data_IF_646085637647
#
_entry.id   IF_646085637647
#
_cell.length_a   1.000
_cell.length_b   1.000
_cell.length_c   1.000
_cell.angle_alpha   90.00
_cell.angle_beta   90.00
_cell.angle_gamma   90.00
#
_symmetry.space_group_name_H-M   'P 1'
#
loop_
_entity.id
_entity.type
_entity.pdbx_description
1 polymer ?
#
# COMPACT_ATOMS: atom_id res chain seq x y z
N UNK A 1 -64.07 1.01 -12.48
CA UNK A 1 -64.87 1.26 -11.34
C UNK A 1 -65.67 -0.39 -10.48
N UNK A 2 -66.01 -0.61 -9.89
CA UNK A 2 -66.50 -1.85 -9.51
C UNK A 2 -66.79 -3.47 -10.37
N UNK A 3 -67.11 -4.37 -9.56
CA UNK A 3 -66.05 -4.87 -8.71
C UNK A 3 -66.23 -6.37 -8.80
N UNK A 4 -64.99 -7.18 -8.19
CA UNK A 4 -64.47 -8.69 -8.36
C UNK A 4 -65.70 -10.00 -7.53
N UNK A 5 -65.23 -10.63 -8.00
CA UNK A 5 -65.53 -12.20 -7.35
C UNK A 5 -65.26 -13.24 -8.83
N UNK A 6 -64.96 -14.63 -8.05
CA UNK A 6 -64.71 -15.32 -7.09
C UNK A 6 -63.33 -16.58 -7.25
N UNK A 7 -63.05 -17.12 -6.21
CA UNK A 7 -61.60 -17.87 -6.35
C UNK A 7 -62.47 -19.23 -6.31
N UNK A 8 -61.49 -20.75 -6.23
CA UNK A 8 -61.33 -22.15 -6.47
C UNK A 8 -61.84 -22.82 -7.41
N UNK A 9 -61.10 -24.10 -7.76
CA UNK A 9 -60.35 -24.97 -7.31
C UNK A 9 -59.24 -25.68 -8.43
N UNK A 10 -58.51 -26.25 -7.61
CA UNK A 10 -57.49 -27.20 -8.05
C UNK A 10 -57.02 -27.58 -9.22
N UNK A 11 -55.68 -28.11 -9.47
CA UNK A 11 -55.06 -29.16 -10.13
C UNK A 11 -53.73 -29.13 -9.94
N UNK A 12 -53.72 -30.22 -8.51
CA UNK A 12 -51.94 -30.15 -8.58
C UNK A 12 -51.18 -31.34 -9.37
N UNK A 13 -50.12 -31.01 -9.80
CA UNK A 13 -48.96 -31.59 -9.89
C UNK A 13 -47.53 -30.74 -10.07
N UNK A 14 -46.53 -31.10 -9.10
CA UNK A 14 -45.29 -31.67 -8.54
C UNK A 14 -44.41 -30.71 -9.49
N UNK A 15 -43.94 -29.56 -8.62
CA UNK A 15 -42.40 -28.94 -8.92
C UNK A 15 -42.03 -29.27 -7.33
N UNK A 16 -40.94 -29.98 -6.85
CA UNK A 16 -40.26 -29.75 -5.73
C UNK A 16 -38.95 -28.41 -6.20
N UNK A 17 -39.04 -27.34 -5.31
CA UNK A 17 -38.33 -26.44 -5.53
C UNK A 17 -36.76 -26.90 -4.63
N UNK A 18 -35.58 -26.64 -4.99
CA UNK A 18 -34.52 -27.29 -4.71
C UNK A 18 -34.09 -25.76 -4.00
N UNK A 19 -34.24 -26.36 -2.22
CA UNK A 19 -33.54 -25.36 -1.32
C UNK A 19 -32.17 -25.60 -1.08
N UNK A 20 -31.23 -24.73 -1.79
CA UNK A 20 -30.14 -24.72 -1.13
C UNK A 20 -29.07 -23.32 -1.08
N UNK A 21 -30.03 -22.54 -0.28
CA UNK A 21 -29.52 -21.31 0.31
C UNK A 21 -28.40 -22.11 1.23
N UNK A 22 -27.05 -21.47 1.29
CA UNK A 22 -26.47 -21.80 2.24
C UNK A 22 -26.33 -20.45 2.62
N UNK A 23 -26.36 -20.35 4.23
CA UNK A 23 -26.50 -19.15 4.16
C UNK A 23 -25.06 -19.38 5.29
N UNK A 24 -24.39 -17.95 5.12
CA UNK A 24 -23.18 -17.60 5.16
C UNK A 24 -23.04 -17.14 6.84
N UNK A 25 -24.14 -17.83 7.29
CA UNK A 25 -23.89 -17.95 9.13
C UNK A 25 -23.26 -19.12 9.81
N UNK A 26 -23.09 -19.87 9.14
CA UNK A 26 -22.89 -21.33 9.76
C UNK A 26 -21.42 -21.85 9.95
N UNK A 27 -20.51 -20.55 9.69
CA UNK A 27 -18.60 -20.92 9.73
C UNK A 27 -18.31 -20.17 11.03
N UNK A 28 -19.07 -19.24 11.75
CA UNK A 28 -18.73 -18.78 12.90
C UNK A 28 -19.19 -19.29 14.00
N UNK A 29 -18.45 -20.14 14.84
CA UNK A 29 -18.76 -21.32 15.95
C UNK A 29 -17.84 -22.31 16.46
N UNK A 30 -17.26 -21.36 17.31
CA UNK A 30 -16.43 -21.99 18.18
C UNK A 30 -14.59 -21.89 17.51
N UNK A 31 -14.40 -20.47 17.99
CA UNK A 31 -12.83 -19.85 18.37
C UNK A 31 -13.03 -19.05 19.42
N UNK A 32 -12.79 -19.67 20.97
CA UNK A 32 -12.99 -18.70 21.74
C UNK A 32 -11.47 -18.34 21.86
N UNK A 33 -11.44 -16.99 22.62
CA UNK A 33 -10.44 -16.26 22.42
C UNK A 33 -9.02 -16.89 23.21
N UNK A 34 -8.13 -15.96 22.50
CA UNK A 34 -6.32 -16.74 22.96
C UNK A 34 -5.81 -15.48 22.67
N UNK A 35 -5.47 -14.93 23.41
CA UNK A 35 -4.08 -13.28 23.32
C UNK A 35 -2.94 -14.53 23.23
N UNK A 36 -1.70 -13.93 22.40
CA UNK A 36 -0.36 -13.92 22.61
C UNK A 36 0.25 -15.02 22.23
N UNK A 37 0.36 -15.76 20.82
CA UNK A 37 1.35 -16.65 20.53
C UNK A 37 0.92 -17.85 20.35
N UNK A 38 0.47 -18.43 19.59
CA UNK A 38 0.98 -19.65 18.99
C UNK A 38 -0.28 -19.85 17.35
N UNK A 39 1.01 -19.80 16.58
CA UNK A 39 0.18 -20.19 14.79
C UNK A 39 -0.65 -21.78 15.32
N UNK A 40 -2.03 -21.60 14.93
CA UNK A 40 -2.58 -22.73 15.02
C UNK A 40 -2.29 -23.13 13.27
N UNK A 41 -1.39 -24.82 13.53
CA UNK A 41 -1.15 -25.74 12.35
C UNK A 41 -2.67 -26.23 11.96
N UNK A 42 -4.03 -25.83 11.86
CA UNK A 42 -4.61 -26.80 11.54
C UNK A 42 -5.58 -26.28 10.41
N UNK A 43 -5.48 -25.44 9.49
CA UNK A 43 -5.88 -25.27 8.25
C UNK A 43 -5.20 -25.27 6.50
N UNK A 44 -4.12 -25.88 6.96
CA UNK A 44 -3.23 -26.72 5.66
C UNK A 44 -3.51 -28.07 5.66
N UNK A 45 -4.33 -28.54 5.92
CA UNK A 45 -4.38 -30.05 5.58
C UNK A 45 -4.76 -30.51 4.08
N UNK A 46 -5.69 -29.28 3.16
CA UNK A 46 -5.70 -29.99 1.91
C UNK A 46 -5.48 -29.07 0.61
N UNK A 47 -4.30 -28.06 0.64
CA UNK A 47 -4.03 -27.75 -0.58
C UNK A 47 -2.73 -28.49 -1.46
N UNK A 48 -3.10 -28.89 -2.13
CA UNK A 48 -1.92 -29.69 -3.23
C UNK A 48 -0.61 -28.97 -2.96
N UNK A 49 0.18 -29.83 -1.98
CA UNK A 49 1.33 -29.34 -1.73
C UNK A 49 2.34 -29.32 -3.42
N UNK A 50 2.78 -28.00 -3.64
CA UNK A 50 4.30 -28.20 -4.60
C UNK A 50 5.22 -28.42 -4.03
N UNK A 51 5.66 -29.65 -4.73
CA UNK A 51 6.68 -30.28 -4.62
C UNK A 51 7.75 -29.43 -5.05
N UNK A 52 8.06 -28.19 -3.70
CA UNK A 52 9.57 -27.65 -4.07
C UNK A 52 10.79 -28.41 -3.69
N UNK A 53 11.21 -29.58 -4.04
CA UNK A 53 12.25 -30.27 -3.79
C UNK A 53 13.77 -29.18 -4.41
N UNK A 54 14.12 -28.29 -3.35
CA UNK A 54 14.87 -27.18 -3.25
C UNK A 54 14.94 -26.21 -2.45
N UNK A 55 16.65 -25.91 -2.29
CA UNK A 55 16.57 -24.79 -1.17
C UNK A 55 16.60 -23.64 -2.37
N UNK A 56 16.67 -22.02 -1.33
CA UNK A 56 16.65 -20.96 -2.42
C UNK A 56 18.17 -20.49 -2.50
N UNK A 57 18.02 -20.12 -3.69
CA UNK A 57 19.58 -19.30 -4.05
C UNK A 57 19.85 -18.45 -3.10
N UNK A 58 21.24 -18.03 -3.22
CA UNK A 58 21.28 -16.31 -2.49
C UNK A 58 20.68 -15.60 -2.82
N UNK A 59 20.30 -15.12 -4.13
CA UNK A 59 19.55 -14.19 -4.86
C UNK A 59 18.35 -13.77 -4.59
N UNK A 60 17.51 -15.36 -4.58
CA UNK A 60 16.40 -15.61 -4.37
C UNK A 60 16.16 -15.02 -2.67
N UNK A 61 16.93 -15.52 -1.71
CA UNK A 61 16.92 -15.02 -0.37
C UNK A 61 16.61 -13.94 -0.37
N UNK A 62 17.66 -13.21 -0.80
CA UNK A 62 18.29 -11.71 -1.01
C UNK A 62 17.17 -10.87 -1.04
N UNK A 63 16.39 -11.04 -2.31
CA UNK A 63 15.67 -10.33 -2.62
C UNK A 63 14.59 -10.18 -1.67
N UNK A 64 14.09 -11.66 -1.71
CA UNK A 64 12.78 -11.55 -0.23
C UNK A 64 13.23 -11.16 1.27
N UNK A 65 13.89 -10.85 1.64
CA UNK A 65 14.65 -10.32 2.65
C UNK A 65 14.90 -8.86 2.74
N UNK A 66 14.89 -8.02 1.43
CA UNK A 66 15.02 -7.14 1.53
C UNK A 66 13.47 -6.26 1.34
N UNK A 67 12.38 -6.90 0.20
CA UNK A 67 11.09 -7.20 0.43
C UNK A 67 10.37 -7.25 1.83
N UNK A 68 10.42 -7.96 2.42
CA UNK A 68 10.20 -8.59 3.92
C UNK A 68 10.66 -7.25 4.94
N UNK A 69 11.82 -6.37 4.41
CA UNK A 69 11.97 -5.20 4.93
C UNK A 69 11.10 -4.02 4.77
N UNK A 70 10.56 -4.00 3.31
CA UNK A 70 10.12 -2.98 2.59
C UNK A 70 8.94 -3.07 3.73
N UNK A 71 8.27 -4.39 3.23
CA UNK A 71 6.57 -4.44 4.47
C UNK A 71 6.72 -4.11 5.50
N UNK A 72 7.55 -4.87 6.40
CA UNK A 72 7.62 -3.86 7.47
C UNK A 72 7.65 -2.67 7.85
N UNK A 73 8.34 -1.77 6.89
CA UNK A 73 8.23 -0.52 6.72
C UNK A 73 7.37 0.16 6.53
N UNK A 74 6.35 -0.56 5.00
CA UNK A 74 5.35 -0.14 5.42
C UNK A 74 3.66 -0.59 5.99
N UNK A 75 3.75 -1.98 6.53
CA UNK A 75 3.06 -1.93 7.63
C UNK A 75 3.03 -1.02 9.37
N UNK A 76 4.46 -0.59 8.93
CA UNK A 76 4.88 0.32 10.56
C UNK A 76 4.07 1.75 10.05
N UNK A 77 3.99 2.56 8.84
CA UNK A 77 2.70 3.36 8.39
C UNK A 77 2.04 3.48 8.19
N UNK A 78 1.61 2.40 7.50
CA UNK A 78 0.03 1.93 7.49
C UNK A 78 -0.94 1.50 8.76
N UNK A 79 -0.36 1.14 9.96
CA UNK A 79 -0.45 1.40 11.36
C UNK A 79 -0.84 2.45 11.86
N UNK A 80 0.12 3.40 11.34
CA UNK A 80 -0.13 4.98 11.87
C UNK A 80 -1.24 5.96 11.53
N UNK A 81 -1.53 5.08 10.01
CA UNK A 81 -2.89 6.13 9.07
C UNK A 81 -3.99 5.39 9.90
N UNK A 82 -3.99 3.63 10.09
CA UNK A 82 -4.79 3.27 10.52
C UNK A 82 -5.32 3.62 12.11
N UNK A 83 -4.68 3.65 12.67
CA UNK A 83 -4.88 4.73 14.48
C UNK A 83 -5.19 5.42 14.24
N UNK A 84 -5.41 6.63 13.33
CA UNK A 84 -6.21 7.91 13.50
C UNK A 84 -7.33 7.99 12.19
N UNK A 85 -7.34 7.11 11.19
CA UNK A 85 -7.68 7.41 9.67
C UNK A 85 -8.92 6.23 9.67
N UNK A 86 -8.32 4.90 10.20
CA UNK A 86 -9.11 3.62 9.68
C UNK A 86 -10.26 3.11 10.39
N UNK A 87 -10.54 2.20 10.27
CA UNK A 87 -11.05 1.19 11.28
C UNK A 87 -11.00 0.76 12.59
N UNK A 88 -11.32 1.19 13.64
CA UNK A 88 -11.23 0.70 15.30
C UNK A 88 -12.00 -0.79 15.72
N UNK A 89 -10.75 -1.94 15.10
CA UNK A 89 -11.51 -3.47 15.36
C UNK A 89 -10.20 -3.77 15.68
N UNK A 90 -10.46 -5.16 16.36
CA UNK A 90 -9.53 -6.16 17.03
C UNK A 90 -8.85 -7.02 15.38
N UNK A 91 -9.00 -6.44 14.19
CA UNK A 91 -8.00 -7.51 12.83
C UNK A 91 -6.88 -6.67 12.74
N UNK A 92 -6.56 -5.64 12.87
CA UNK A 92 -5.36 -4.54 12.65
C UNK A 92 -5.04 -4.65 13.74
N UNK A 93 -3.31 -4.06 14.43
CA UNK A 93 -3.50 -3.04 15.58
C UNK A 93 -3.77 -1.75 14.98
N UNK A 94 -4.29 -0.75 16.05
CA UNK A 94 -5.82 0.05 16.01
C UNK A 94 -5.36 0.79 16.88
N UNK A 95 -6.03 2.53 16.73
CA UNK A 95 -5.77 3.29 17.98
C UNK A 95 -6.87 3.49 18.51
N UNK A 96 -7.35 4.61 19.02
CA UNK A 96 -8.83 4.81 19.37
C UNK A 96 -9.38 6.07 18.29
N UNK A 97 -8.98 6.05 16.68
CA UNK A 97 -9.26 6.74 15.92
C UNK A 97 -9.18 8.35 16.32
N UNK A 98 -9.25 9.58 15.19
CA UNK A 98 -9.38 10.51 15.42
C UNK A 98 -10.67 10.90 14.31
N UNK A 99 -11.95 11.52 15.06
CA UNK A 99 -13.17 11.70 13.73
C UNK A 99 -12.33 12.63 13.19
N UNK A 100 -11.93 14.44 13.30
CA UNK A 100 -11.51 15.41 12.65
C UNK A 100 -10.88 14.79 11.53
N UNK A 101 -9.70 13.87 11.82
CA UNK A 101 -8.57 13.67 10.83
C UNK A 101 -9.74 12.72 9.97
N UNK A 102 -10.04 12.12 10.48
CA UNK A 102 -10.95 10.56 9.71
C UNK A 102 -11.67 11.49 8.67
N UNK A 103 -12.66 12.58 9.22
CA UNK A 103 -13.55 13.41 8.36
C UNK A 103 -13.07 14.00 7.75
N UNK A 104 -11.52 14.71 7.46
CA UNK A 104 -11.04 15.34 6.74
C UNK A 104 -10.39 14.25 5.39
N UNK A 105 -10.27 13.11 5.49
CA UNK A 105 -9.72 11.82 4.85
C UNK A 105 -11.20 11.72 3.93
N UNK A 106 -12.19 11.40 4.61
CA UNK A 106 -13.48 11.14 4.16
C UNK A 106 -13.92 12.26 2.81
N UNK A 107 -13.72 13.79 2.36
CA UNK A 107 -13.31 14.59 1.49
C UNK A 107 -12.80 13.82 0.66
N UNK A 108 -11.78 12.91 0.83
CA UNK A 108 -10.75 12.22 -0.50
C UNK A 108 -12.21 11.08 -1.32
N UNK A 109 -12.51 10.68 -0.35
CA UNK A 109 -13.71 9.02 -0.33
C UNK A 109 -14.34 9.15 0.80
N UNK A 110 -15.81 8.68 1.07
CA UNK A 110 -16.35 8.44 1.72
C UNK A 110 -15.98 6.71 2.66
N UNK A 111 -15.63 6.16 2.29
CA UNK A 111 -14.82 4.76 2.82
C UNK A 111 -13.58 4.89 3.04
N UNK A 112 -12.70 5.81 2.86
CA UNK A 112 -11.53 5.43 2.90
C UNK A 112 -10.77 4.90 4.67
N UNK A 113 -11.52 5.43 5.80
CA UNK A 113 -11.53 4.36 6.80
C UNK A 113 -11.23 2.50 6.09
N UNK A 114 -12.22 2.19 5.56
CA UNK A 114 -12.18 1.17 5.26
C UNK A 114 -10.76 0.41 4.01
N UNK A 115 -10.74 1.36 2.98
CA UNK A 115 -9.17 1.26 2.73
C UNK A 115 -8.04 1.16 3.21
N UNK A 116 -7.90 2.18 4.48
CA UNK A 116 -6.90 2.14 4.99
C UNK A 116 -6.68 1.22 5.98
N UNK A 117 -7.70 0.36 6.31
CA UNK A 117 -7.79 -0.64 7.66
C UNK A 117 -7.71 -1.90 6.64
N UNK A 118 -8.03 -1.82 5.18
CA UNK A 118 -7.90 -3.19 4.53
C UNK A 118 -6.34 -3.20 3.96
N UNK A 119 -5.87 -1.98 3.53
CA UNK A 119 -4.20 -1.98 3.33
C UNK A 119 -3.51 -2.32 4.26
N UNK A 120 -3.86 -1.61 5.41
CA UNK A 120 -2.87 -2.72 6.88
C UNK A 120 -2.91 -3.40 7.20
N UNK A 121 -4.21 -4.48 6.90
CA UNK A 121 -4.02 -5.85 7.31
C UNK A 121 -3.00 -6.69 5.83
N UNK A 122 -3.37 -5.94 4.33
CA UNK A 122 -2.52 -6.93 3.06
C UNK A 122 -1.03 -6.40 3.55
N UNK A 123 -0.58 -5.22 4.36
CA UNK A 123 0.72 -5.16 4.65
C UNK A 123 1.54 -6.01 6.09
N UNK A 124 0.71 -6.13 6.48
CA UNK A 124 0.73 -6.85 7.63
C UNK A 124 1.08 -8.20 7.34
N UNK A 125 0.35 -8.79 6.27
CA UNK A 125 0.29 -10.01 5.71
C UNK A 125 1.37 -10.48 4.72
N UNK A 126 1.48 -9.90 4.09
CA UNK A 126 2.90 -9.97 3.41
C UNK A 126 3.99 -10.19 3.84
N UNK A 127 4.29 -9.41 4.54
CA UNK A 127 5.67 -9.44 5.78
C UNK A 127 5.67 -10.62 6.23
N UNK A 128 4.73 -10.88 6.82
CA UNK A 128 4.45 -12.06 7.52
C UNK A 128 4.43 -13.51 6.75
N UNK A 129 3.71 -13.37 5.78
CA UNK A 129 4.12 -14.70 4.80
C UNK A 129 6.04 -14.91 4.44
N UNK A 130 6.67 -13.38 3.78
CA UNK A 130 7.28 -13.27 3.33
C UNK A 130 8.66 -14.22 4.60
N UNK A 131 8.49 -13.56 5.96
CA UNK A 131 9.25 -14.09 7.08
C UNK A 131 9.30 -15.57 7.30
N UNK A 132 7.92 -15.92 7.24
CA UNK A 132 7.81 -17.12 7.45
C UNK A 132 8.32 -18.21 6.47
N UNK A 133 8.19 -17.80 5.54
CA UNK A 133 8.17 -18.10 3.98
C UNK A 133 10.26 -18.77 4.14
N UNK A 134 11.04 -17.30 4.76
CA UNK A 134 12.24 -16.91 4.46
C UNK A 134 12.41 -18.97 5.93
N UNK A 135 12.14 -18.62 6.92
CA UNK A 135 12.14 -19.45 7.51
C UNK A 135 11.76 -20.89 7.51
N UNK A 136 10.79 -21.18 6.97
CA UNK A 136 10.57 -22.82 6.01
C UNK A 136 11.82 -23.09 5.04
N UNK A 137 12.27 -22.18 4.41
CA UNK A 137 13.49 -22.64 3.52
C UNK A 137 15.02 -22.49 3.86
N UNK A 138 14.70 -22.51 5.46
CA UNK A 138 16.27 -22.33 6.41
C UNK A 138 16.95 -20.78 5.86
N UNK A 139 16.44 -19.77 5.59
CA UNK A 139 16.59 -18.35 5.34
C UNK A 139 16.59 -17.66 6.42
N UNK A 140 17.25 -17.15 6.81
CA UNK A 140 17.03 -16.24 7.95
C UNK A 140 15.95 -15.15 8.00
N UNK A 141 15.09 -14.40 8.41
CA UNK A 141 13.78 -13.67 8.54
C UNK A 141 14.48 -12.16 8.81
N UNK A 142 13.50 -11.31 8.49
CA UNK A 142 14.04 -10.07 8.65
C UNK A 142 13.32 -9.50 10.22
N UNK A 143 14.12 -8.68 11.17
CA UNK A 143 13.34 -8.05 11.94
C UNK A 143 13.89 -6.88 12.29
N UNK A 144 13.38 -5.56 12.56
CA UNK A 144 13.68 -4.58 12.61
C UNK A 144 13.11 -3.97 14.00
N UNK A 145 12.76 -5.00 14.92
CA UNK A 145 11.96 -3.97 16.13
C UNK A 145 12.87 -3.57 16.92
N UNK A 146 14.19 -3.34 16.79
CA UNK A 146 14.66 -3.13 17.42
C UNK A 146 15.63 -1.34 16.87
N UNK A 147 15.01 -0.95 15.77
CA UNK A 147 14.99 0.59 15.17
C UNK A 147 13.54 1.01 15.79
N UNK A 148 12.54 0.63 16.38
CA UNK A 148 11.03 1.57 16.86
C UNK A 148 11.85 2.17 17.52
N UNK A 149 12.02 3.24 17.27
CA UNK A 149 12.97 4.18 18.11
C UNK A 149 11.93 5.43 18.06
N UNK A 150 11.60 6.01 16.88
CA UNK A 150 10.84 6.96 16.10
C UNK A 150 9.63 7.09 17.16
N UNK A 151 9.12 8.59 17.75
CA UNK A 151 8.01 9.31 18.46
C UNK A 151 6.71 8.74 17.39
N UNK A 152 6.12 8.57 17.71
CA UNK A 152 4.57 8.75 17.51
C UNK A 152 4.05 9.58 16.94
N UNK A 153 2.75 10.43 16.67
CA UNK A 153 1.87 11.09 16.58
C UNK A 153 1.95 11.42 18.06
N UNK A 154 1.58 12.83 18.65
CA UNK A 154 0.92 13.39 19.82
C UNK A 154 -0.51 13.61 20.21
N UNK A 155 -1.40 13.46 18.48
CA UNK A 155 -2.69 13.80 18.40
C UNK A 155 -3.95 13.04 19.42
N UNK A 156 -4.86 13.14 19.59
CA UNK A 156 -5.98 11.89 20.40
C UNK A 156 -5.91 10.98 19.10
N UNK A 157 -6.43 9.71 20.06
CA UNK A 157 -6.25 8.60 18.50
C UNK A 157 -5.10 7.58 18.21
N UNK A 158 -4.02 8.09 18.39
CA UNK A 158 -2.74 7.86 17.69
C UNK A 158 -2.30 6.83 19.42
N UNK A 159 -1.46 5.51 19.14
CA UNK A 159 -0.86 4.73 19.86
C UNK A 159 0.36 5.65 20.62
N UNK A 160 1.24 5.75 21.76
CA UNK A 160 2.65 5.95 22.43
C UNK A 160 3.31 5.17 22.23
N UNK A 161 3.47 5.11 20.78
CA UNK A 161 4.94 3.69 20.41
C UNK A 161 6.21 4.41 19.99
N UNK A 162 7.17 3.10 19.97
CA UNK A 162 8.45 3.31 18.71
C UNK A 162 7.89 3.08 17.89
N UNK A 163 8.54 4.04 16.97
CA UNK A 163 7.74 3.84 15.13
C UNK A 163 9.14 3.54 14.19
N UNK A 164 9.00 2.75 13.42
CA UNK A 164 9.85 2.69 12.65
C UNK A 164 10.27 3.74 11.16
N UNK A 165 8.89 4.72 11.16
CA UNK A 165 8.53 5.41 10.06
C UNK A 165 8.38 6.73 11.17
N UNK A 166 8.34 7.98 10.64
CA UNK A 166 7.70 9.27 10.59
C UNK A 166 6.92 10.11 9.46
N UNK A 167 5.48 10.04 9.81
CA UNK A 167 4.52 10.65 9.05
C UNK A 167 4.28 11.97 8.98
N UNK A 168 5.24 12.33 10.30
CA UNK A 168 5.16 14.02 10.37
C UNK A 168 5.59 15.23 9.76
N UNK A 169 6.99 14.81 8.77
CA UNK A 169 7.78 15.42 8.12
C UNK A 169 8.09 14.56 6.57
N UNK A 170 7.19 15.16 5.79
CA UNK A 170 7.32 14.32 4.50
C UNK A 170 7.60 15.46 3.39
N UNK A 171 8.18 14.88 2.40
CA UNK A 171 8.53 15.68 0.90
C UNK A 171 7.68 14.36 -0.27
N UNK A 172 6.37 14.26 -0.22
CA UNK A 172 6.12 13.49 -1.13
C UNK A 172 6.47 13.60 -2.41
N UNK A 173 6.90 12.51 -3.19
CA UNK A 173 7.16 12.66 -4.14
C UNK A 173 5.87 12.60 -5.43
N UNK A 174 5.36 13.47 -5.56
CA UNK A 174 3.91 13.05 -6.75
C UNK A 174 4.22 12.95 -8.27
N UNK A 175 5.42 12.97 -8.72
CA UNK A 175 5.31 12.05 -10.04
C UNK A 175 5.01 11.27 -10.65
N UNK A 176 4.72 10.07 -9.90
CA UNK A 176 4.20 9.16 -10.14
C UNK A 176 2.74 9.19 -10.91
N UNK A 177 1.88 10.57 -10.07
CA UNK A 177 0.64 10.86 -10.95
C UNK A 177 0.84 11.06 -12.49
N UNK A 178 2.10 12.14 -12.90
CA UNK A 178 2.00 12.66 -14.48
C UNK A 178 2.73 11.30 -15.12
N UNK A 179 3.57 10.56 -14.49
CA UNK A 179 3.98 9.35 -14.80
C UNK A 179 2.81 8.40 -15.18
N UNK A 180 1.41 8.42 -14.60
CA UNK A 180 0.87 7.30 -15.39
C UNK A 180 0.02 7.82 -16.27
N UNK A 181 0.01 9.17 -16.79
CA UNK A 181 -0.56 10.45 -17.69
C UNK A 181 0.29 10.21 -18.59
N UNK A 182 1.21 10.46 -18.94
CA UNK A 182 2.34 10.72 -19.83
C UNK A 182 2.48 9.23 -21.05
N UNK A 183 2.20 10.06 -22.23
CA UNK A 183 2.58 8.95 -23.51
C UNK A 183 3.66 9.23 -24.22
N UNK A 184 4.55 10.24 -23.63
CA UNK A 184 6.25 9.86 -24.46
C UNK A 184 7.37 10.18 -23.31
N UNK A 185 7.01 10.34 -21.79
CA UNK A 185 7.62 10.01 -21.18
C UNK A 185 7.93 8.66 -20.21
N UNK A 186 9.07 7.91 -20.06
CA UNK A 186 8.88 7.08 -19.39
C UNK A 186 10.16 7.02 -18.41
N UNK A 187 10.11 6.38 -17.15
CA UNK A 187 11.43 6.64 -16.31
C UNK A 187 12.60 5.34 -16.46
N UNK A 188 11.99 4.40 -17.33
CA UNK A 188 12.84 3.42 -17.96
C UNK A 188 14.01 3.59 -18.56
N UNK A 189 13.14 5.07 -19.31
CA UNK A 189 13.97 5.72 -20.47
C UNK A 189 14.78 6.65 -19.91
N UNK A 190 14.97 7.42 -18.51
CA UNK A 190 15.65 8.06 -17.35
C UNK A 190 15.11 9.73 -18.03
N UNK A 191 13.69 9.41 -18.09
CA UNK A 191 12.57 10.68 -18.37
C UNK A 191 12.15 11.16 -16.87
N UNK A 192 12.22 12.54 -16.79
CA UNK A 192 12.49 12.86 -15.61
C UNK A 192 10.23 13.61 -16.08
N UNK A 193 9.42 13.44 -14.81
CA UNK A 193 8.17 13.57 -14.64
C UNK A 193 7.64 15.05 -14.54
N UNK A 194 6.59 16.32 -14.58
CA UNK A 194 6.48 16.98 -13.64
C UNK A 194 5.59 16.53 -12.28
N UNK A 195 5.73 17.13 -11.14
CA UNK A 195 5.19 17.08 -10.31
C UNK A 195 3.29 17.35 -9.85
N UNK A 196 2.86 16.80 -9.80
CA UNK A 196 1.38 17.34 -9.81
C UNK A 196 0.83 18.14 -8.68
N UNK A 197 1.30 18.32 -7.12
CA UNK A 197 1.89 19.14 -6.19
C UNK A 197 3.20 19.29 -6.11
N UNK A 198 3.57 20.35 -6.86
CA UNK A 198 5.24 20.90 -6.83
C UNK A 198 5.28 21.29 -5.31
N UNK A 199 4.42 21.58 -4.80
CA UNK A 199 4.88 22.07 -3.46
C UNK A 199 5.20 20.84 -2.61
N UNK A 200 4.36 19.83 -2.74
CA UNK A 200 4.40 19.09 -1.77
C UNK A 200 6.10 18.13 -1.84
N UNK A 201 6.75 18.05 -3.28
CA UNK A 201 7.56 17.62 -3.39
C UNK A 201 9.04 17.97 -3.12
N UNK A 202 8.51 19.51 -2.82
CA UNK A 202 9.83 21.02 -2.61
C UNK A 202 9.52 20.84 -0.67
N UNK A 203 8.94 20.44 -0.21
CA UNK A 203 9.09 20.55 1.04
C UNK A 203 9.18 19.60 1.69
N UNK A 204 8.68 20.15 3.15
CA UNK A 204 8.64 18.96 4.28
C UNK A 204 7.05 19.06 5.00
N UNK A 205 5.93 18.31 5.15
CA UNK A 205 5.12 18.40 5.50
C UNK A 205 4.21 17.09 6.08
N UNK A 206 3.17 17.46 7.13
CA UNK A 206 2.55 16.01 8.07
C UNK A 206 1.21 15.64 6.89
N UNK A 207 1.18 14.20 7.31
CA UNK A 207 0.83 13.33 6.34
C UNK A 207 0.11 13.04 7.52
N UNK A 208 -0.53 13.03 8.69
CA UNK A 208 -1.09 12.76 10.15
C UNK A 208 -0.45 13.70 10.62
N UNK A 209 -1.72 13.93 11.63
CA UNK A 209 -2.29 15.29 12.69
C UNK A 209 -0.59 15.21 13.73
N UNK A 210 -0.14 16.15 13.71
CA UNK A 210 1.21 15.80 14.68
C UNK A 210 1.21 15.83 16.34
N UNK A 211 -0.45 17.06 16.85
CA UNK A 211 -0.92 16.85 17.67
C UNK A 211 -2.36 17.57 17.76
N UNK A 212 -3.11 17.47 18.57
CA UNK A 212 -4.65 17.94 18.41
C UNK A 212 -4.58 19.57 17.97
N UNK A 213 -3.39 20.46 17.74
CA UNK A 213 -3.24 21.62 17.33
C UNK A 213 -3.28 21.48 15.29
N UNK A 214 -3.12 20.65 15.43
CA UNK A 214 -2.90 20.22 13.92
C UNK A 214 -4.81 19.84 13.37
N UNK A 215 -5.34 19.74 14.17
CA UNK A 215 -7.07 19.76 13.89
C UNK A 215 -7.59 21.05 13.57
N UNK A 216 -6.96 21.88 13.95
CA UNK A 216 -7.72 23.42 13.39
C UNK A 216 -6.48 24.62 12.48
N UNK A 217 -6.64 25.27 11.85
CA UNK A 217 -7.99 25.69 11.16
C UNK A 217 -8.16 24.56 10.18
N UNK A 218 -9.51 24.57 9.88
CA UNK A 218 -9.72 23.27 9.05
C UNK A 218 -9.68 23.10 7.43
N UNK A 219 -8.88 24.19 6.90
CA UNK A 219 -7.78 24.30 5.94
C UNK A 219 -6.48 23.23 5.53
N UNK A 220 -5.90 23.53 7.27
CA UNK A 220 -4.74 22.96 7.84
C UNK A 220 -5.11 21.45 7.81
N UNK A 221 -5.89 20.86 8.61
CA UNK A 221 -6.25 19.77 8.64
C UNK A 221 -6.66 19.13 7.18
N UNK A 222 -7.41 19.66 6.22
CA UNK A 222 -7.37 19.32 5.14
C UNK A 222 -6.25 19.21 4.40
N UNK A 223 -5.34 19.66 4.26
CA UNK A 223 -3.97 19.97 3.92
C UNK A 223 -3.14 19.00 4.36
N UNK A 224 -3.24 18.08 5.26
CA UNK A 224 -2.86 17.33 5.86
C UNK A 224 -3.45 16.24 5.35
N UNK A 225 -4.90 15.52 5.59
CA UNK A 225 -5.48 14.79 5.24
C UNK A 225 -5.19 14.70 3.34
N UNK A 226 -4.91 16.03 2.63
CA UNK A 226 -4.44 15.56 1.15
C UNK A 226 -2.85 15.24 1.15
N UNK A 227 -2.10 15.33 2.09
CA UNK A 227 -0.74 15.24 1.74
C UNK A 227 -0.80 13.26 1.63
N UNK A 228 -1.77 12.79 3.41
CA UNK A 228 -1.47 11.97 3.39
C UNK A 228 -2.32 11.35 1.79
N UNK A 229 -2.92 11.18 0.92
CA UNK A 229 -3.52 10.56 0.04
C UNK A 229 -3.03 10.55 -1.04
N UNK A 230 -1.96 11.79 -1.23
CA UNK A 230 -0.97 11.64 -2.17
C UNK A 230 0.29 10.80 -1.60
N UNK A 231 0.55 10.75 -0.50
CA UNK A 231 1.34 9.47 0.10
C UNK A 231 0.76 8.07 0.08
N UNK A 232 -0.02 7.68 0.18
CA UNK A 232 -0.63 6.61 -0.16
C UNK A 232 -0.51 6.10 -1.14
N UNK A 233 -0.98 6.64 -2.71
CA UNK A 233 -0.47 6.53 -3.87
C UNK A 233 0.81 6.12 -4.04
N UNK A 234 1.72 7.66 -3.38
CA UNK A 234 3.23 6.98 -3.89
C UNK A 234 4.28 5.83 -3.10
N UNK A 235 3.25 5.31 -2.12
CA UNK A 235 3.94 4.26 -1.54
C UNK A 235 4.02 3.14 -2.77
N UNK A 236 2.45 3.43 -2.71
CA UNK A 236 1.93 1.73 -3.09
C UNK A 236 2.29 1.53 -4.65
N UNK A 237 2.46 2.85 -5.34
CA UNK A 237 3.24 2.98 -6.76
C UNK A 237 5.01 2.46 -6.35
N UNK A 238 5.64 2.63 -5.41
CA UNK A 238 6.58 2.35 -4.91
C UNK A 238 6.48 0.86 -5.00
N UNK A 239 6.23 0.30 -4.26
CA UNK A 239 5.78 -1.33 -3.88
C UNK A 239 5.49 -1.94 -5.24
N UNK A 240 4.67 -1.56 -6.58
CA UNK A 240 4.25 -1.79 -7.84
C UNK A 240 5.37 -2.06 -8.54
N UNK A 241 6.13 -0.97 -8.96
CA UNK A 241 7.51 -1.10 -9.21
C UNK A 241 8.40 -1.91 -8.81
N UNK A 242 8.37 -1.61 -7.17
CA UNK A 242 9.83 -2.76 -6.63
C UNK A 242 9.82 -4.24 -6.76
N UNK A 243 7.97 -4.69 -6.50
CA UNK A 243 8.26 -5.93 -7.11
C UNK A 243 8.36 -6.47 -8.66
N UNK A 244 7.63 -5.34 -9.54
CA UNK A 244 8.06 -5.72 -10.89
C UNK A 244 9.10 -5.58 -11.38
N UNK A 245 10.15 -4.84 -10.83
CA UNK A 245 11.67 -5.00 -11.15
C UNK A 245 12.36 -5.90 -10.15
N UNK A 246 12.14 -6.27 -8.88
CA UNK A 246 13.00 -7.84 -8.56
C UNK A 246 12.09 -8.73 -9.16
N UNK A 247 11.29 -9.23 -9.54
CA UNK A 247 10.40 -9.70 -10.21
C UNK A 247 11.12 -10.82 -11.40
N UNK A 248 11.90 -9.33 -12.29
CA UNK A 248 13.10 -10.48 -13.40
C UNK A 248 14.29 -10.69 -13.15
N UNK A 249 14.33 -10.24 -11.61
CA UNK A 249 16.12 -11.29 -11.44
C UNK A 249 15.74 -12.11 -10.43
N UNK A 250 14.80 -13.27 -10.02
CA UNK A 250 14.59 -14.13 -9.09
C UNK A 250 14.70 -15.11 -10.22
N UNK A 251 15.15 -16.16 -9.35
CA UNK A 251 15.28 -18.10 -10.23
C UNK A 251 14.33 -19.05 -9.66
N UNK A 252 13.85 -18.94 -8.86
CA UNK A 252 12.62 -19.81 -8.17
C UNK A 252 11.28 -19.69 -8.24
N UNK A 253 10.76 -20.37 -9.37
CA UNK A 253 9.31 -20.31 -9.87
C UNK A 253 8.57 -20.01 -8.07
N UNK A 254 8.69 -20.67 -7.45
CA UNK A 254 7.83 -20.23 -6.11
C UNK A 254 8.18 -19.04 -5.74
N UNK A 255 9.56 -18.54 -5.84
CA UNK A 255 9.16 -17.15 -5.80
C UNK A 255 9.01 -16.21 -6.56
N UNK A 256 9.54 -16.39 -7.85
CA UNK A 256 8.61 -15.76 -8.72
C UNK A 256 6.85 -15.50 -8.82
N UNK A 257 6.69 -16.66 -8.43
CA UNK A 257 4.93 -16.72 -8.11
C UNK A 257 5.21 -15.67 -7.06
N UNK A 258 5.21 -15.69 -5.58
CA UNK A 258 5.04 -14.61 -4.86
C UNK A 258 5.10 -13.19 -4.94
N UNK A 259 6.23 -12.85 -5.74
CA UNK A 259 6.56 -11.58 -6.09
C UNK A 259 5.55 -10.98 -7.32
N UNK A 260 4.93 -12.00 -8.18
CA UNK A 260 4.31 -11.43 -8.88
C UNK A 260 2.38 -11.87 -8.17
N UNK A 261 2.51 -12.59 -6.91
CA UNK A 261 1.28 -12.28 -6.47
C UNK A 261 1.15 -11.37 -5.41
N UNK A 262 2.02 -11.16 -4.59
CA UNK A 262 2.00 -9.75 -3.82
C UNK A 262 2.26 -8.17 -4.97
N UNK A 263 3.33 -8.36 -5.54
CA UNK A 263 3.16 -7.10 -6.58
C UNK A 263 1.23 -7.22 -7.44
N UNK A 264 1.23 -8.11 -7.60
CA UNK A 264 -0.40 -8.16 -8.23
C UNK A 264 -1.40 -7.36 -6.93
N UNK A 265 -1.17 -7.59 -5.74
CA UNK A 265 -1.96 -6.88 -4.84
C UNK A 265 -1.43 -5.32 -4.66
N UNK A 266 -0.64 -5.11 -4.96
CA UNK A 266 0.33 -3.63 -4.89
C UNK A 266 0.04 -2.77 -5.73
N UNK A 267 -0.30 -3.19 -7.04
CA UNK A 267 -1.40 -2.90 -8.42
C UNK A 267 -2.48 -2.33 -7.99
N UNK A 268 -3.53 -3.38 -7.12
CA UNK A 268 -4.61 -3.25 -6.38
C UNK A 268 -4.97 -2.18 -5.59
N UNK A 269 -3.83 -1.53 -5.04
CA UNK A 269 -3.52 -0.73 -3.86
C UNK A 269 -3.61 0.47 -4.59
N UNK A 270 -2.56 0.81 -5.33
CA UNK A 270 -1.89 1.85 -6.31
C UNK A 270 -3.40 2.50 -6.66
N UNK A 271 -4.26 1.43 -7.75
CA UNK A 271 -5.10 1.85 -8.42
C UNK A 271 -6.11 2.69 -7.48
N UNK A 272 -6.15 1.90 -6.40
CA UNK A 272 -7.01 2.57 -5.49
C UNK A 272 -6.84 4.32 -5.15
N UNK A 273 -5.39 4.16 -4.37
CA UNK A 273 -5.02 5.23 -3.96
C UNK A 273 -4.31 6.53 -5.04
N UNK A 274 -4.31 6.26 -6.12
CA UNK A 274 -4.24 7.14 -7.51
C UNK A 274 -5.19 7.80 -7.40
N UNK A 275 -6.52 6.97 -7.58
CA UNK A 275 -7.91 7.87 -7.80
C UNK A 275 -8.03 8.51 -6.73
N UNK A 276 -8.22 8.15 -5.18
CA UNK A 276 -8.37 9.16 -4.21
C UNK A 276 -7.31 10.41 -4.39
N UNK A 277 -6.40 10.06 -4.10
CA UNK A 277 -5.55 10.99 -4.32
C UNK A 277 -6.10 12.41 -5.57
N UNK A 278 -6.78 11.67 -6.24
CA UNK A 278 -7.37 13.02 -7.33
C UNK A 278 -8.73 13.56 -6.57
N UNK A 279 -9.38 13.17 -5.77
CA UNK A 279 -10.32 13.86 -5.17
C UNK A 279 -9.94 15.06 -4.23
N UNK A 280 -8.59 15.49 -4.14
CA UNK A 280 -7.89 16.07 -3.07
C UNK A 280 -8.32 17.52 -3.78
N UNK A 281 -9.06 18.49 -2.72
CA UNK A 281 -10.17 19.54 -3.17
C UNK A 281 -8.71 20.73 -3.33
N UNK A 282 -8.85 21.58 -3.95
CA UNK A 282 -7.61 22.52 -4.00
C UNK A 282 -7.94 23.43 -2.76
N UNK A 283 -6.21 23.97 -2.30
CA UNK A 283 -6.65 24.60 -1.64
C UNK A 283 -5.11 25.46 -1.02
N UNK A 284 -5.19 26.43 0.23
CA UNK A 284 -3.74 26.88 0.39
C UNK A 284 -3.78 26.24 1.85
N UNK A 285 -2.84 26.24 2.59
CA UNK A 285 -2.62 25.44 3.74
C UNK A 285 -2.32 26.74 4.43
N UNK A 286 -2.90 27.52 5.39
CA UNK A 286 -3.39 28.74 6.01
C UNK A 286 -1.70 28.99 6.93
N UNK A 287 -1.21 27.98 7.63
CA UNK A 287 -0.43 27.81 8.54
C UNK A 287 0.95 27.45 7.65
N UNK A 288 1.24 27.29 6.69
CA UNK A 288 2.81 26.88 6.14
C UNK A 288 2.67 26.97 4.44
N UNK A 289 1.32 27.58 4.02
CA UNK A 289 1.28 28.10 2.59
C UNK A 289 1.82 26.46 1.46
N UNK A 290 1.45 25.91 1.86
CA UNK A 290 1.17 24.34 0.93
C UNK A 290 -0.06 24.95 -0.44
N UNK A 291 0.68 24.44 -1.08
CA UNK A 291 -0.91 24.56 -2.21
C UNK A 291 -1.13 23.63 -2.73
N UNK A 292 -2.29 22.63 -2.85
CA UNK A 292 -3.29 22.15 -3.67
C UNK A 292 -3.77 22.45 -4.89
N UNK A 293 -2.95 22.21 -5.46
CA UNK A 293 -3.51 23.26 -7.14
C UNK A 293 -4.56 22.46 -7.59
N UNK A 294 -5.63 23.39 -8.43
CA UNK A 294 -7.20 22.10 -9.17
C UNK A 294 -5.85 21.18 -9.95
N UNK A 295 -5.95 20.53 -10.47
CA UNK A 295 -5.25 19.25 -11.24
C UNK A 295 -6.06 19.24 -12.13
N UNK A 296 -7.58 19.66 -12.14
CA UNK A 296 -8.08 19.69 -13.83
C UNK A 296 -8.32 21.19 -14.86
N UNK A 297 -7.37 21.90 -13.72
CA UNK A 297 -7.50 23.28 -14.47
C UNK A 297 -6.43 22.85 -15.97
N UNK A 298 -5.37 22.48 -15.94
CA UNK A 298 -3.96 22.78 -16.82
C UNK A 298 -4.57 21.02 -17.70
N UNK A 299 -4.90 20.57 -18.12
CA UNK A 299 -5.13 19.56 -19.49
C UNK A 299 -4.71 18.18 -18.68
N UNK A 300 -4.91 17.43 -19.86
CA UNK A 300 -4.83 15.56 -19.95
C UNK A 300 -3.80 15.16 -18.65
N UNK A 301 -2.69 15.26 -18.75
CA UNK A 301 -2.03 15.30 -17.75
C UNK A 301 -1.71 15.25 -15.81
N UNK A 302 -2.64 16.44 -15.88
CA UNK A 302 -2.57 16.43 -14.44
C UNK A 302 -4.73 15.61 -14.33
N UNK A 303 -5.08 15.69 -14.60
CA UNK A 303 -7.08 15.61 -14.89
C UNK A 303 -6.80 14.24 -14.21
N UNK A 304 -7.74 14.45 -13.35
CA UNK A 304 -7.70 12.90 -12.21
C UNK A 304 -9.07 11.89 -12.58
N UNK A 305 -9.83 12.53 -13.18
CA UNK A 305 -10.45 10.81 -13.53
C UNK A 305 -9.88 10.17 -14.85
N UNK A 306 -8.58 10.30 -14.90
CA UNK A 306 -7.94 9.52 -16.01
C UNK A 306 -7.21 8.77 -15.36
N UNK A 307 -7.71 7.49 -14.61
CA UNK A 307 -7.47 6.33 -14.04
C UNK A 307 -6.73 5.83 -14.15
N UNK A 308 -6.86 5.40 -15.44
CA UNK A 308 -6.19 3.94 -16.29
C UNK A 308 -4.82 4.40 -16.87
N UNK A 309 -3.98 3.62 -16.88
CA UNK A 309 -2.05 4.10 -17.23
C UNK A 309 -1.95 4.19 -18.48
N UNK A 310 -1.90 5.23 -18.88
CA UNK A 310 -1.86 5.94 -20.64
C UNK A 310 -0.72 5.16 -21.09
N UNK A 311 -0.99 4.58 -22.36
CA UNK A 311 0.44 4.14 -23.52
C UNK A 311 1.15 4.69 -23.63
N UNK A 312 2.41 4.32 -22.78
CA UNK A 312 3.67 5.13 -22.99
C UNK A 312 4.98 4.12 -24.00
N UNK A 313 5.75 4.43 -24.12
CA UNK A 313 7.37 4.07 -24.79
C UNK A 313 7.21 2.91 -23.86
N UNK A 314 7.72 1.27 -24.49
CA UNK A 314 8.38 -0.04 -23.79
C UNK A 314 9.14 -0.70 -24.22
N UNK A 315 10.33 -0.77 -24.02
CA UNK A 315 11.07 -1.95 -24.56
C UNK A 315 12.18 -1.27 -25.13
N UNK A 316 11.44 -0.54 -26.72
CA UNK A 316 11.95 -0.04 -27.59
C UNK A 316 10.77 1.03 -28.17
N UNK A 317 11.92 2.35 -28.77
CA UNK A 317 11.00 3.33 -29.32
C UNK A 317 9.88 2.43 -30.79
N UNK A 318 10.70 2.34 -31.10
CA UNK A 318 10.00 0.73 -32.73
C UNK A 318 8.83 0.38 -32.35
N UNK A 319 8.74 0.46 -31.21
CA UNK A 319 7.28 -0.87 -30.70
C UNK A 319 6.51 0.34 -30.50
N UNK A 320 4.76 0.18 -30.67
CA UNK A 320 3.74 0.80 -30.74
C UNK A 320 3.40 1.41 -28.78
N UNK A 321 3.25 1.89 -28.36
CA UNK A 321 2.75 2.70 -27.14
C UNK A 321 2.05 1.50 -26.25
N UNK A 322 2.44 1.44 -25.28
CA UNK A 322 1.43 0.47 -24.38
C UNK A 322 1.66 0.83 -22.70
N UNK A 323 0.17 0.16 -22.54
CA UNK A 323 -0.07 0.45 -20.91
C UNK A 323 0.24 -0.19 -20.04
N UNK A 324 1.25 0.21 -18.74
CA UNK A 324 2.37 -0.67 -18.29
C UNK A 324 2.45 -0.25 -17.23
N UNK A 325 2.90 -0.80 -16.18
CA UNK A 325 3.90 -0.51 -14.86
C UNK A 325 4.96 0.23 -15.13
N UNK A 326 5.40 1.57 -14.69
CA UNK A 326 6.21 2.31 -14.52
C UNK A 326 7.38 2.51 -13.83
N UNK A 327 8.53 2.48 -13.29
CA UNK A 327 9.53 1.59 -13.97
C UNK A 327 9.62 0.32 -13.60
N UNK A 328 9.77 -0.37 -14.29
CA UNK A 328 9.96 -1.86 -14.66
C UNK A 328 11.13 -2.29 -14.43
N UNK A 329 11.77 -1.48 -14.82
CA UNK A 329 13.16 -2.08 -15.42
C UNK A 329 14.75 -0.98 -14.89
N UNK A 330 14.55 -1.02 -13.75
CA UNK A 330 16.04 0.02 -13.02
C UNK A 330 16.84 -0.75 -12.62
N UNK A 331 18.12 -0.44 -12.47
CA UNK A 331 18.90 -1.05 -11.87
C UNK A 331 19.29 0.13 -10.56
N UNK A 332 19.62 -1.35 -9.75
CA UNK A 332 19.28 -0.71 -7.98
C UNK A 332 18.28 -0.57 -7.63
N UNK A 333 17.18 -1.40 -8.06
CA UNK A 333 15.40 -1.32 -7.60
C UNK A 333 15.20 -0.96 -6.06
N UNK A 334 16.16 -2.24 -5.30
CA UNK A 334 16.19 -1.84 -3.81
C UNK A 334 16.89 -0.64 -3.39
N UNK A 335 17.40 -0.65 -3.69
CA UNK A 335 18.68 0.69 -3.50
C UNK A 335 17.92 1.84 -3.59
N UNK A 336 17.61 1.73 -5.00
CA UNK A 336 16.23 3.28 -5.17
C UNK A 336 14.76 3.64 -4.73
N UNK A 337 14.36 2.24 -4.45
CA UNK A 337 13.35 2.20 -3.01
C UNK A 337 13.77 2.71 -1.65
N UNK A 338 15.20 2.35 -1.16
CA UNK A 338 15.75 2.31 -0.03
C UNK A 338 15.71 4.44 -0.04
N UNK A 339 16.28 4.49 -1.01
CA UNK A 339 16.63 6.09 -1.28
C UNK A 339 15.51 7.01 -1.86
N UNK A 340 14.13 6.31 -2.06
CA UNK A 340 13.14 7.02 -2.08
C UNK A 340 12.15 7.10 -0.56
N UNK A 341 12.00 6.34 -0.05
CA UNK A 341 12.00 6.14 1.46
C UNK A 341 12.63 7.57 2.27
N UNK A 342 14.07 6.98 1.91
CA UNK A 342 15.02 8.55 2.69
C UNK A 342 14.89 9.79 2.08
N UNK A 343 14.44 9.89 1.14
CA UNK A 343 14.07 11.14 0.23
C UNK A 343 12.92 11.65 0.71
N UNK A 344 11.90 11.27 0.88
CA UNK A 344 10.21 11.30 1.24
C UNK A 344 10.53 11.54 2.44
N UNK A 345 11.46 11.09 3.65
CA UNK A 345 11.55 11.78 5.01
C UNK A 345 11.11 10.45 6.23
N UNK A 346 10.68 9.29 5.93
CA UNK A 346 10.21 8.36 6.53
C UNK A 346 11.29 8.38 7.99
N UNK A 347 12.70 8.05 7.43
CA UNK A 347 13.56 7.83 8.40
C UNK A 347 14.26 8.96 8.79
N UNK A 348 13.56 10.33 9.14
CA UNK A 348 14.04 11.53 9.99
C UNK A 348 13.83 11.26 11.75
N UNK A 349 15.23 11.05 11.66
CA UNK A 349 15.60 10.84 13.22
C UNK A 349 15.80 9.17 13.45
N UNK A 350 15.91 8.56 12.61
CA UNK A 350 16.70 7.26 12.72
C UNK A 350 18.15 7.44 12.76
N UNK A 351 18.33 5.96 13.40
CA UNK A 351 19.74 5.52 13.30
C UNK A 351 20.58 5.16 12.58
N UNK A 352 22.08 5.33 12.34
CA UNK A 352 22.77 4.93 11.55
C UNK A 352 22.96 3.99 11.70
N UNK A 353 22.74 2.96 12.35
CA UNK A 353 22.91 1.43 12.53
C UNK A 353 21.47 1.08 11.55
N UNK A 354 20.34 1.62 11.45
CA UNK A 354 19.03 1.35 10.67
C UNK A 354 19.59 1.25 9.35
N UNK A 355 19.96 2.64 9.03
CA UNK A 355 20.19 3.06 7.67
C UNK A 355 21.61 1.77 6.75
N UNK A 356 22.12 1.48 8.43
CA UNK A 356 23.40 0.20 7.65
C UNK A 356 22.62 -0.85 7.23
N UNK A 357 21.96 -1.75 8.02
CA UNK A 357 20.69 -2.69 7.87
C UNK A 357 20.50 -2.61 6.42
N UNK A 358 19.13 -1.39 6.25
CA UNK A 358 18.74 -1.77 5.19
C UNK A 358 19.48 -1.50 3.70
N UNK A 359 20.64 -0.69 4.41
CA UNK A 359 21.72 -0.45 2.76
C UNK A 359 22.31 -1.75 2.36
N UNK A 360 22.33 -3.03 3.48
CA UNK A 360 23.13 -4.21 2.83
C UNK A 360 21.75 -4.67 2.72
N UNK A 361 20.80 -4.78 3.14
CA UNK A 361 19.72 -5.47 2.94
C UNK A 361 19.41 -5.32 1.22
N UNK A 362 19.16 -3.72 1.22
CA UNK A 362 18.60 -3.72 -0.69
C UNK A 362 20.36 -3.78 -1.11
N UNK A 363 21.31 -3.39 -1.14
CA UNK A 363 22.49 -4.16 -1.86
C UNK A 363 23.01 -5.37 -2.27
N UNK A 364 22.07 -6.29 -1.32
CA UNK A 364 22.31 -7.85 -1.52
C UNK A 364 21.23 -7.93 -2.50
N UNK A 365 19.91 -7.49 -2.35
CA UNK A 365 19.03 -7.95 -3.52
C UNK A 365 19.48 -6.98 -4.92
N UNK A 366 19.75 -6.03 -5.27
CA UNK A 366 20.53 -5.58 -5.79
C UNK A 366 21.77 -5.99 -6.76
N UNK A 367 22.17 -6.97 -6.17
CA UNK A 367 23.04 -7.99 -6.72
C UNK A 367 22.70 -9.21 -6.83
N UNK A 368 21.62 -9.77 -6.75
CA UNK A 368 21.04 -11.09 -7.64
C UNK A 368 20.95 -10.63 -8.36
N UNK A 369 21.00 -11.97 -9.52
CA UNK A 369 21.31 -11.89 -11.23
C UNK A 369 20.07 -13.17 -11.46
N UNK A 370 18.91 -12.84 -12.66
CA UNK A 370 18.81 -13.83 -12.83
C UNK A 370 19.42 -14.66 -14.05
N UNK A 371 19.67 -16.08 -13.70
CA UNK A 371 20.16 -17.26 -14.39
C UNK A 371 22.11 -17.12 -14.13
N UNK A 372 22.40 -16.81 -13.33
CA UNK A 372 23.78 -17.32 -12.74
C UNK A 372 24.12 -17.33 -11.37
#
# INVERSE_FOLDING_TARGET
>A
MNRVETREDHLEERVKPLKSSISRRSFLGTSLAVGAGTIGAGLLANAPTARASGGLTRGDADILRFLAAAEIIEADLWQQYNELGGIQDPEVPGGTGNPAYTAALAVLDEDMDQYIHDNTDDEISHFTFLNAYLASKGAEPVNLDQFRTLPSSQATGAQQIGRLTNLMQLTVNTSFWTRYRSDSLNPDFGDTLPQAVPGLAAGQFPAIPRTDADLTPPDHLQAIANTAGFHFAWIEQGGTSLYASLAQRVTHNEVLRILLSIGGSEIMHFQTWQDKAGNAPPLTDPTNGLVFPDLNADGELTQTNLIMPEPTIFLDRAFPICSIIRPTETDGAATGALNAFTADGLFIGQTPEFFAVLTQLAQAADHARHGR
#
